data_IF_422969430406
#
_entry.id   IF_422969430406
#
_cell.length_a   1.000
_cell.length_b   1.000
_cell.length_c   1.000
_cell.angle_alpha   90.00
_cell.angle_beta   90.00
_cell.angle_gamma   90.00
#
_symmetry.space_group_name_H-M   'P 1'
#
loop_
_entity.id
_entity.type
_entity.pdbx_description
1 polymer ?
#
# COMPACT_ATOMS: atom_id res chain seq x y z
N UNK A 1 31.40 24.61 -2.05
CA UNK A 1 31.55 25.65 -1.89
C UNK A 1 31.41 26.56 -3.05
N UNK A 2 31.14 27.96 -2.78
CA UNK A 2 30.91 28.73 -4.34
C UNK A 2 29.62 29.95 -3.31
N UNK A 3 30.43 31.06 -3.53
CA UNK A 3 29.99 32.10 -3.15
C UNK A 3 28.39 33.16 -3.57
N UNK A 4 28.01 33.38 -2.47
CA UNK A 4 26.76 34.28 -2.48
C UNK A 4 27.13 35.69 -3.17
N UNK A 5 26.22 36.44 -3.75
CA UNK A 5 26.01 37.53 -3.94
C UNK A 5 24.59 38.14 -4.73
N UNK A 6 23.90 38.77 -4.02
CA UNK A 6 22.67 39.26 -4.20
C UNK A 6 22.89 41.10 -4.59
N UNK A 7 22.60 41.50 -5.64
CA UNK A 7 22.71 42.87 -5.84
C UNK A 7 21.36 43.57 -5.71
N UNK A 8 21.97 45.01 -5.12
CA UNK A 8 21.16 46.15 -4.66
C UNK A 8 20.39 46.88 -5.70
N UNK A 9 19.20 46.90 -5.66
CA UNK A 9 18.17 48.21 -5.43
C UNK A 9 18.27 49.14 -6.99
N UNK A 10 16.88 48.63 -7.25
CA UNK A 10 16.58 50.40 -8.65
C UNK A 10 14.85 50.47 -7.88
N UNK A 11 14.46 51.72 -7.34
CA UNK A 11 13.79 52.68 -7.37
C UNK A 11 13.47 53.63 -8.54
N UNK A 12 11.94 53.70 -9.38
CA UNK A 12 11.65 54.35 -10.34
C UNK A 12 11.06 55.34 -9.66
N UNK A 13 11.12 56.87 -9.44
CA UNK A 13 9.94 57.41 -8.39
C UNK A 13 9.14 58.27 -9.87
N UNK A 14 7.59 58.24 -10.04
CA UNK A 14 6.73 59.04 -11.01
C UNK A 14 6.31 60.10 -10.12
N UNK A 15 6.38 61.13 -10.85
CA UNK A 15 5.88 62.57 -10.54
C UNK A 15 4.54 62.93 -11.52
N UNK A 16 3.53 63.26 -10.73
CA UNK A 16 2.45 63.58 -11.17
C UNK A 16 1.98 65.33 -11.21
N UNK A 17 1.78 66.10 -12.04
CA UNK A 17 1.39 67.21 -11.70
C UNK A 17 0.02 67.73 -12.01
N UNK A 18 -0.43 68.42 -11.08
CA UNK A 18 -1.81 68.38 -11.24
C UNK A 18 -2.14 70.33 -11.08
N UNK A 19 -2.90 70.61 -12.65
CA UNK A 19 -2.84 71.97 -12.91
C UNK A 19 -4.55 72.88 -12.24
N UNK A 20 -3.61 74.29 -12.03
CA UNK A 20 -4.31 75.37 -11.46
C UNK A 20 -6.16 75.70 -11.56
N UNK A 21 -6.54 76.46 -10.82
CA UNK A 21 -8.34 76.83 -10.37
C UNK A 21 -8.30 78.56 -10.26
N UNK A 22 -9.19 78.81 -10.99
CA UNK A 22 -9.34 80.54 -10.97
C UNK A 22 -10.88 80.34 -10.73
N UNK A 23 -11.10 81.17 -9.44
CA UNK A 23 -12.41 81.25 -8.62
C UNK A 23 -12.85 82.61 -9.03
N UNK A 24 -14.34 82.79 -8.91
CA UNK A 24 -15.17 84.23 -8.15
C UNK A 24 -15.16 84.59 -6.45
N UNK A 25 -14.81 86.10 -6.44
CA UNK A 25 -14.97 86.21 -4.88
C UNK A 25 -16.11 87.05 -4.19
N UNK A 26 -16.65 86.06 -3.56
CA UNK A 26 -18.07 86.87 -2.69
C UNK A 26 -18.47 85.59 -1.43
N UNK A 27 -17.74 84.67 -1.33
CA UNK A 27 -18.31 83.43 -0.58
C UNK A 27 -16.67 82.62 -0.76
N UNK A 28 -16.31 82.49 0.10
CA UNK A 28 -15.74 81.39 0.26
C UNK A 28 -16.89 80.29 0.68
N UNK A 29 -17.44 80.02 0.26
CA UNK A 29 -18.80 79.12 0.39
C UNK A 29 -17.49 77.76 0.20
N UNK A 30 -17.43 77.09 1.17
CA UNK A 30 -17.38 75.45 0.83
C UNK A 30 -16.21 74.68 2.29
N UNK A 31 -16.41 73.77 2.40
CA UNK A 31 -15.57 72.96 3.28
C UNK A 31 -14.10 72.86 2.89
N UNK A 32 -13.64 73.46 3.33
CA UNK A 32 -11.96 73.42 3.16
C UNK A 32 -11.26 72.34 4.74
N UNK A 33 -11.17 71.31 4.29
CA UNK A 33 -10.08 69.81 4.37
C UNK A 33 -9.08 70.34 4.70
N UNK A 34 -8.44 70.64 5.65
CA UNK A 34 -6.91 70.33 5.92
C UNK A 34 -6.39 69.53 6.18
N UNK A 35 -5.16 68.82 4.75
CA UNK A 35 -5.06 67.76 5.27
C UNK A 35 -4.46 67.22 6.66
N UNK A 36 -4.63 66.33 7.56
CA UNK A 36 -3.74 65.93 8.63
C UNK A 36 -2.30 65.28 8.29
N UNK A 37 -1.55 66.32 8.46
CA UNK A 37 -0.05 65.48 8.60
C UNK A 37 0.45 64.87 9.47
N UNK A 38 0.60 63.32 9.22
CA UNK A 38 0.66 62.54 10.10
C UNK A 38 1.67 62.15 10.02
N UNK A 39 2.82 63.18 10.53
CA UNK A 39 4.46 63.26 10.53
C UNK A 39 4.59 61.98 11.73
N UNK A 40 4.41 60.76 11.50
CA UNK A 40 4.53 59.26 12.10
C UNK A 40 4.81 58.33 11.47
N UNK A 41 6.17 58.71 10.81
CA UNK A 41 6.62 57.67 9.93
C UNK A 41 6.76 56.62 10.97
N UNK A 42 6.12 55.68 11.01
CA UNK A 42 6.34 54.31 11.84
C UNK A 42 7.39 53.80 11.27
N UNK A 43 8.59 53.66 12.36
CA UNK A 43 9.81 52.78 11.77
C UNK A 43 8.81 51.40 11.58
N UNK A 44 9.13 51.20 9.74
CA UNK A 44 8.56 49.22 10.12
C UNK A 44 10.18 48.63 10.41
N UNK A 45 10.47 48.63 11.76
CA UNK A 45 11.21 47.10 11.94
C UNK A 45 11.13 45.78 11.71
N UNK A 46 11.74 45.94 10.71
CA UNK A 46 11.87 44.50 9.81
C UNK A 46 11.94 43.44 10.79
N UNK A 47 10.44 42.77 11.03
CA UNK A 47 10.40 41.59 11.91
C UNK A 47 10.79 40.43 10.98
N UNK A 48 11.84 40.02 10.77
CA UNK A 48 12.85 39.24 9.94
C UNK A 48 12.37 37.75 11.09
N UNK A 49 11.26 37.11 10.15
CA UNK A 49 10.81 36.12 10.50
C UNK A 49 11.92 35.04 9.30
N UNK A 50 13.12 34.57 10.41
CA UNK A 50 13.98 33.69 10.63
C UNK A 50 12.91 32.07 10.62
N UNK A 51 11.61 32.07 10.02
CA UNK A 51 11.12 30.20 9.46
C UNK A 51 12.51 29.53 8.97
N UNK A 52 12.74 29.14 9.73
CA UNK A 52 13.76 27.80 9.53
C UNK A 52 12.71 27.03 8.71
N UNK A 53 12.30 26.89 7.54
CA UNK A 53 11.41 25.91 6.50
C UNK A 53 12.57 23.91 6.73
N UNK A 54 12.09 23.76 7.53
CA UNK A 54 12.19 22.16 7.86
C UNK A 54 11.87 21.37 6.40
N UNK A 55 13.27 21.11 5.70
CA UNK A 55 12.74 20.73 4.48
C UNK A 55 11.30 19.26 4.59
N UNK A 56 10.55 19.68 4.22
CA UNK A 56 8.99 18.70 3.64
C UNK A 56 9.27 17.82 2.93
N UNK A 57 10.12 16.94 3.44
CA UNK A 57 10.56 15.19 2.83
C UNK A 57 9.04 14.69 2.47
N UNK A 58 8.62 15.07 1.01
CA UNK A 58 6.96 14.08 0.88
C UNK A 58 7.56 13.27 0.47
N UNK A 59 7.10 11.98 1.60
CA UNK A 59 7.63 10.41 1.41
C UNK A 59 6.67 10.10 0.32
N UNK A 60 6.39 10.19 -0.80
CA UNK A 60 4.98 9.54 -1.30
C UNK A 60 5.12 8.20 -1.16
N UNK A 61 3.36 7.68 -0.73
CA UNK A 61 3.44 6.62 -0.20
C UNK A 61 2.93 5.39 -1.36
N UNK A 62 3.87 4.96 -1.93
CA UNK A 62 3.30 3.71 -3.20
C UNK A 62 1.45 3.10 -2.94
N UNK A 63 0.77 3.45 -4.14
CA UNK A 63 -0.68 2.97 -3.15
C UNK A 63 -0.56 1.53 -3.78
N UNK A 64 -1.79 0.77 -2.59
CA UNK A 64 -1.62 -0.70 -2.45
C UNK A 64 -2.37 -1.35 -3.45
N UNK A 65 -3.39 -0.67 -4.14
CA UNK A 65 -4.27 -1.20 -5.31
C UNK A 65 -4.01 -0.44 -6.42
N UNK A 66 -3.90 -1.20 -7.34
CA UNK A 66 -4.15 -0.36 -9.12
C UNK A 66 -4.49 -1.18 -9.78
N UNK A 67 -5.81 -0.72 -10.25
CA UNK A 67 -6.60 -1.31 -11.24
C UNK A 67 -6.57 -0.98 -12.97
N UNK A 68 -5.74 -2.05 -13.38
CA UNK A 68 -5.63 -1.75 -15.16
C UNK A 68 -6.72 -2.77 -15.24
N UNK A 69 -6.90 -2.57 -16.82
CA UNK A 69 -8.26 -3.03 -17.71
C UNK A 69 -8.08 -4.32 -17.82
N UNK A 70 -7.34 -5.50 -17.84
CA UNK A 70 -7.06 -6.97 -17.59
C UNK A 70 -6.60 -7.49 -16.16
N UNK A 71 -6.47 -6.52 -15.39
CA UNK A 71 -5.89 -6.88 -14.22
C UNK A 71 -5.82 -6.40 -12.91
N UNK A 72 -6.06 -6.30 -11.45
CA UNK A 72 -5.84 -5.77 -10.47
C UNK A 72 -4.89 -6.38 -9.61
N UNK A 73 -3.44 -5.31 -9.16
CA UNK A 73 -2.72 -5.83 -8.92
C UNK A 73 -2.39 -4.56 -6.98
N UNK A 74 -2.59 -6.06 -6.18
CA UNK A 74 -2.45 -5.65 -4.93
C UNK A 74 -0.65 -6.05 -3.96
N UNK A 75 0.01 -4.82 -3.90
CA UNK A 75 1.41 -4.15 -3.39
C UNK A 75 1.25 -4.85 -1.94
N UNK A 76 1.74 -5.94 -1.81
CA UNK A 76 2.38 -6.69 -0.42
C UNK A 76 3.28 -6.00 0.06
N UNK A 77 4.36 -5.96 -0.45
CA UNK A 77 5.75 -5.07 -0.16
C UNK A 77 5.49 -3.74 0.85
N UNK A 78 4.61 -3.08 -0.14
CA UNK A 78 3.73 -1.83 0.86
C UNK A 78 3.24 -1.84 2.36
N UNK A 79 2.53 -3.00 2.41
CA UNK A 79 1.43 -3.29 3.26
C UNK A 79 2.31 -3.79 4.75
N UNK A 80 2.28 -2.58 5.79
CA UNK A 80 2.80 -3.26 6.95
C UNK A 80 2.45 -4.31 7.33
N UNK A 81 1.23 -4.49 7.34
CA UNK A 81 0.34 -6.15 7.99
C UNK A 81 1.25 -7.23 7.26
N UNK A 82 2.10 -7.20 6.00
CA UNK A 82 2.69 -8.18 5.60
C UNK A 82 4.16 -9.26 6.13
N UNK A 83 4.66 -8.28 7.35
CA UNK A 83 5.83 -8.68 8.10
C UNK A 83 5.05 -9.65 9.28
N UNK A 84 3.65 -9.30 9.48
CA UNK A 84 2.93 -10.26 10.53
C UNK A 84 2.40 -11.77 9.99
N UNK A 85 2.05 -11.26 8.98
CA UNK A 85 0.93 -12.17 8.26
C UNK A 85 1.55 -13.16 7.17
N UNK A 86 0.33 -14.19 7.36
CA UNK A 86 0.62 -15.23 5.58
C UNK A 86 0.15 -14.53 4.22
N UNK A 87 0.45 -15.31 3.16
CA UNK A 87 0.01 -14.95 2.11
C UNK A 87 -1.28 -15.33 1.61
N UNK A 88 -2.18 -16.24 2.75
CA UNK A 88 -3.01 -16.09 2.69
C UNK A 88 -4.43 -15.20 3.20
N UNK A 89 -3.48 -14.72 4.33
CA UNK A 89 -4.14 -13.32 5.39
C UNK A 89 -3.77 -12.12 4.59
N UNK A 90 -2.96 -11.70 3.60
CA UNK A 90 -3.06 -10.83 2.72
C UNK A 90 -4.22 -10.89 1.86
N UNK A 91 -4.55 -12.18 1.02
CA UNK A 91 -5.23 -12.38 0.01
C UNK A 91 -6.89 -11.70 0.45
N UNK A 92 -7.32 -11.82 1.84
CA UNK A 92 -8.42 -10.81 2.07
C UNK A 92 -8.56 -9.75 2.00
N UNK A 93 -7.20 -8.85 1.81
CA UNK A 93 -7.38 -7.82 1.48
C UNK A 93 -7.49 -7.59 0.04
N UNK A 94 -7.21 -8.66 -0.75
CA UNK A 94 -7.15 -8.16 -2.19
C UNK A 94 -8.45 -8.78 -2.28
N UNK A 95 -8.99 -7.06 -3.54
CA UNK A 95 -10.11 -7.06 -4.34
C UNK A 95 -9.90 -8.11 -4.86
N UNK A 96 -11.74 -8.69 -4.63
CA UNK A 96 -12.16 -10.14 -5.89
C UNK A 96 -11.41 -11.28 -5.31
N UNK A 97 -10.97 -10.85 -4.62
CA UNK A 97 -10.83 -12.07 -3.27
C UNK A 97 -11.36 -12.34 -2.73
N UNK A 98 -12.12 -13.74 -2.04
CA UNK A 98 -12.71 -14.18 -1.00
C UNK A 98 -12.29 -14.75 -0.42
N UNK A 99 -11.50 -15.35 1.15
CA UNK A 99 -11.34 -16.28 1.83
C UNK A 99 -12.33 -16.47 3.38
N UNK A 100 -12.38 -17.70 2.94
CA UNK A 100 -13.73 -17.87 4.24
C UNK A 100 -12.81 -18.44 5.61
N UNK A 101 -13.85 -18.63 6.22
CA UNK A 101 -13.41 -18.92 7.75
C UNK A 101 -12.49 -20.84 7.83
N UNK A 102 -12.87 -21.19 6.43
CA UNK A 102 -12.70 -22.37 6.47
C UNK A 102 -11.21 -22.53 5.36
N UNK A 103 -11.14 -21.27 5.47
CA UNK A 103 -9.37 -20.84 4.52
C UNK A 103 -9.75 -21.42 2.62
N UNK A 104 -11.06 -21.48 2.55
CA UNK A 104 -11.44 -21.60 0.89
C UNK A 104 -11.49 -20.42 0.53
N UNK A 105 -10.69 -20.32 -0.91
CA UNK A 105 -10.19 -19.25 -1.85
C UNK A 105 -11.51 -19.09 -2.99
N UNK A 106 -12.00 -18.23 -3.27
CA UNK A 106 -12.84 -17.65 -4.39
C UNK A 106 -12.48 -16.24 -4.66
N UNK A 107 -11.97 -16.35 -5.98
CA UNK A 107 -11.94 -15.20 -7.33
C UNK A 107 -12.86 -15.43 -8.14
N UNK A 108 -13.83 -13.89 -7.97
CA UNK A 108 -14.33 -13.66 -8.83
C UNK A 108 -16.14 -13.97 -8.25
N UNK A 109 -16.45 -14.62 -7.36
CA UNK A 109 -17.00 -14.99 -6.87
C UNK A 109 -17.00 -16.75 -7.44
N UNK A 110 -15.62 -17.20 -7.71
CA UNK A 110 -15.92 -18.87 -8.25
C UNK A 110 -14.37 -18.98 -7.71
N UNK A 111 -15.25 -20.58 -7.36
CA UNK A 111 -14.42 -21.53 -6.93
C UNK A 111 -12.97 -21.75 -8.09
N UNK A 112 -13.08 -21.93 -9.06
CA UNK A 112 -12.17 -22.31 -10.07
C UNK A 112 -11.49 -21.15 -10.43
N UNK A 113 -10.24 -20.99 -9.97
CA UNK A 113 -8.46 -20.35 -10.06
C UNK A 113 -8.25 -21.41 -10.63
N UNK A 114 -6.92 -20.27 -11.16
CA UNK A 114 -5.67 -21.24 -11.29
C UNK A 114 -4.57 -19.60 -10.14
N UNK A 115 -3.55 -20.79 -9.86
CA UNK A 115 -2.29 -19.66 -9.12
C UNK A 115 -1.08 -19.84 -9.67
N UNK A 116 -0.88 -18.92 -9.83
CA UNK A 116 0.53 -18.56 -10.77
C UNK A 116 1.65 -17.85 -9.95
N UNK A 117 3.15 -18.66 -10.31
CA UNK A 117 3.88 -17.67 -9.48
C UNK A 117 4.81 -17.15 -10.44
N UNK A 118 5.10 -15.98 -10.60
CA UNK A 118 6.43 -15.27 -10.93
C UNK A 118 5.63 -15.27 -12.76
N UNK A 119 4.33 -15.31 -12.69
CA UNK A 119 3.78 -15.74 -14.23
C UNK A 119 3.94 -17.02 -15.30
N UNK A 120 4.15 -18.03 -14.27
CA UNK A 120 4.58 -19.21 -14.03
C UNK A 120 3.39 -20.11 -13.66
N UNK A 121 2.76 -20.88 -14.30
CA UNK A 121 1.34 -21.93 -13.91
C UNK A 121 1.95 -22.67 -12.50
N UNK A 122 1.53 -23.12 -11.43
CA UNK A 122 1.85 -23.16 -10.40
C UNK A 122 0.80 -24.36 -9.46
N UNK A 123 1.03 -25.46 -9.90
CA UNK A 123 -0.24 -26.94 -10.24
C UNK A 123 -0.28 -27.38 -8.51
N UNK A 124 0.63 -27.08 -7.95
CA UNK A 124 0.54 -27.51 -6.30
C UNK A 124 -0.25 -26.40 -5.48
N UNK A 125 0.14 -25.05 -6.36
CA UNK A 125 -0.34 -24.21 -5.51
C UNK A 125 -2.03 -23.70 -5.95
N UNK A 126 -2.81 -24.57 -6.93
CA UNK A 126 -3.76 -24.63 -7.81
C UNK A 126 -4.19 -25.29 -7.00
N UNK A 127 -3.75 -26.78 -6.65
CA UNK A 127 -4.78 -28.04 -6.10
C UNK A 127 -4.70 -28.21 -4.35
N UNK A 128 -4.03 -26.89 -3.61
CA UNK A 128 -4.21 -27.14 -2.39
C UNK A 128 -3.61 -25.39 -2.30
N UNK A 129 -4.50 -24.54 -2.03
CA UNK A 129 -3.75 -23.04 -2.46
C UNK A 129 -4.17 -22.59 -1.00
N UNK A 130 -4.49 -23.21 0.07
CA UNK A 130 -5.00 -22.41 1.27
C UNK A 130 -3.95 -23.55 1.91
N UNK A 131 -3.54 -24.16 1.92
CA UNK A 131 -2.53 -24.92 2.89
C UNK A 131 -1.01 -24.30 2.51
N UNK A 132 -0.70 -24.27 1.15
CA UNK A 132 0.60 -23.46 0.62
C UNK A 132 0.72 -22.30 1.08
N UNK A 133 -0.55 -21.50 0.98
CA UNK A 133 -0.26 -19.58 1.06
C UNK A 133 -0.54 -19.29 2.46
N UNK A 134 -1.52 -20.59 3.50
CA UNK A 134 -1.02 -20.50 4.57
C UNK A 134 -0.04 -20.51 4.77
N UNK A 135 1.06 -21.50 4.42
CA UNK A 135 2.50 -21.36 5.36
C UNK A 135 3.23 -20.72 4.84
N UNK A 136 3.45 -19.67 3.21
CA UNK A 136 3.92 -18.44 2.79
C UNK A 136 3.83 -17.47 3.67
N UNK A 137 5.44 -16.91 3.80
CA UNK A 137 5.36 -15.85 4.74
C UNK A 137 4.57 -14.50 3.61
N UNK A 138 4.46 -13.57 3.92
CA UNK A 138 3.92 -12.30 3.37
C UNK A 138 4.83 -11.16 2.43
N UNK A 139 5.97 -11.11 3.91
CA UNK A 139 7.50 -10.64 3.24
C UNK A 139 7.84 -11.47 1.89
N UNK A 140 7.76 -12.69 1.77
CA UNK A 140 8.11 -13.15 0.63
C UNK A 140 7.73 -12.83 -0.65
N UNK A 141 6.47 -12.06 -0.79
CA UNK A 141 5.75 -11.63 -1.92
C UNK A 141 6.16 -9.89 -2.15
N UNK A 142 6.11 -9.63 -2.61
CA UNK A 142 6.18 -8.06 -3.44
C UNK A 142 4.70 -7.85 -3.76
N UNK A 143 3.26 -8.77 -4.92
CA UNK A 143 2.73 -8.44 -5.13
C UNK A 143 1.86 -9.68 -5.54
N UNK A 144 0.55 -9.36 -5.78
CA UNK A 144 -0.67 -10.43 -5.85
C UNK A 144 -1.60 -9.70 -6.96
N UNK A 145 -1.29 -10.33 -8.16
CA UNK A 145 -2.24 -9.69 -8.94
C UNK A 145 -3.30 -10.81 -9.57
N UNK A 146 -4.76 -10.02 -9.64
CA UNK A 146 -5.63 -11.31 -10.00
C UNK A 146 -6.12 -10.71 -11.49
N UNK A 147 -5.67 -11.66 -12.04
CA UNK A 147 -6.47 -11.66 -13.99
C UNK A 147 -7.55 -11.99 -13.97
N UNK A 148 -8.90 -11.20 -14.50
CA UNK A 148 -9.78 -11.65 -14.50
C UNK A 148 -10.14 -11.60 -16.04
N UNK A 149 -8.97 -11.69 -16.95
CA UNK A 149 -9.16 -11.53 -18.74
C UNK A 149 -7.99 -11.78 -18.91
N UNK A 150 -7.58 -13.30 -19.08
CA UNK A 150 -6.20 -14.11 -19.14
C UNK A 150 -5.90 -14.06 -20.90
N UNK A 151 -4.90 -13.52 -21.11
CA UNK A 151 -4.76 -13.02 -22.43
C UNK A 151 -4.17 -14.96 -23.24
N UNK A 152 -3.82 -14.84 -23.87
CA UNK A 152 -3.18 -15.63 -24.98
C UNK A 152 -1.89 -17.34 -23.89
N UNK A 153 -1.42 -16.06 -23.13
CA UNK A 153 -0.07 -16.16 -22.70
C UNK A 153 -0.23 -16.98 -21.23
N UNK A 154 -1.68 -16.88 -20.85
CA UNK A 154 -2.33 -17.87 -19.82
C UNK A 154 -3.39 -19.23 -20.30
N UNK A 155 -2.87 -20.28 -19.45
CA UNK A 155 -4.01 -21.15 -19.63
C UNK A 155 -4.44 -20.89 -18.89
N UNK A 156 -5.76 -20.43 -19.56
CA UNK A 156 -6.98 -20.32 -18.32
C UNK A 156 -8.85 -20.80 -18.87
N UNK A 157 -8.37 -21.53 -19.47
CA UNK A 157 -10.21 -22.02 -19.93
C UNK A 157 -10.74 -22.48 -18.47
N UNK A 158 -12.28 -21.51 -19.09
CA UNK A 158 -13.35 -22.30 -18.07
C UNK A 158 -13.26 -21.87 -16.11
N UNK A 159 -12.25 -21.28 -16.05
CA UNK A 159 -11.59 -20.46 -14.67
C UNK A 159 -11.84 -19.31 -14.57
N UNK A 160 -12.57 -18.69 -13.29
CA UNK A 160 -13.08 -17.36 -12.53
C UNK A 160 -12.23 -16.14 -12.55
N UNK A 161 -10.92 -16.52 -12.76
CA UNK A 161 -9.49 -15.70 -13.03
C UNK A 161 -8.27 -16.52 -12.50
N UNK A 162 -7.59 -15.76 -12.43
CA UNK A 162 -5.92 -16.25 -12.18
C UNK A 162 -5.43 -15.32 -11.06
N UNK A 163 -4.72 -15.96 -9.89
CA UNK A 163 -4.41 -15.21 -9.12
C UNK A 163 -2.83 -15.40 -9.49
N UNK A 164 -2.19 -14.28 -9.47
CA UNK A 164 -0.63 -14.57 -9.65
C UNK A 164 0.02 -14.01 -8.65
N UNK A 165 1.07 -14.75 -8.36
CA UNK A 165 2.01 -14.22 -6.90
C UNK A 165 3.49 -13.74 -6.93
N UNK A 166 3.73 -12.47 -7.39
CA UNK A 166 4.90 -12.55 -7.67
C UNK A 166 5.85 -12.10 -6.16
N UNK A 167 6.82 -12.96 -5.98
CA UNK A 167 7.83 -12.91 -5.10
C UNK A 167 9.16 -11.89 -4.96
N UNK A 168 9.69 -11.82 -3.85
CA UNK A 168 10.53 -10.68 -4.26
C UNK A 168 11.98 -11.60 -4.22
N UNK A 169 11.64 -13.14 -4.67
CA UNK A 169 13.22 -13.86 -5.29
C UNK A 169 13.05 -14.38 -6.80
N UNK A 170 13.86 -15.61 -6.88
CA UNK A 170 13.53 -17.14 -8.09
C UNK A 170 11.89 -17.41 -7.13
N UNK A 171 11.35 -17.22 -5.99
CA UNK A 171 10.19 -18.04 -6.26
C UNK A 171 10.21 -19.15 -5.50
N UNK A 172 9.53 -20.51 -5.85
CA UNK A 172 9.83 -21.48 -5.15
C UNK A 172 11.00 -23.00 -5.67
N UNK A 173 12.05 -22.26 -6.13
CA UNK A 173 12.75 -22.96 -6.89
C UNK A 173 13.89 -23.36 -5.82
N UNK A 174 14.11 -24.50 -5.29
CA UNK A 174 14.77 -25.06 -4.21
C UNK A 174 14.18 -25.61 -3.41
N UNK A 175 14.33 -25.79 -1.96
CA UNK A 175 13.65 -26.69 -0.79
C UNK A 175 12.80 -25.78 -0.06
N UNK A 176 11.85 -26.01 0.26
CA UNK A 176 11.25 -25.05 1.76
C UNK A 176 10.33 -26.32 2.55
N UNK A 177 10.62 -26.25 3.75
CA UNK A 177 10.36 -26.58 4.98
C UNK A 177 9.53 -25.34 5.78
N UNK A 178 8.11 -26.20 6.30
CA UNK A 178 7.41 -25.45 7.23
C UNK A 178 6.77 -26.92 8.25
N UNK A 179 7.34 -25.97 9.52
CA UNK A 179 6.73 -26.51 10.54
C UNK A 179 6.42 -26.16 11.80
N UNK A 180 5.11 -26.46 11.95
CA UNK A 180 4.11 -25.71 12.80
C UNK A 180 3.74 -26.81 14.14
N UNK A 181 3.10 -25.72 15.19
CA UNK A 181 2.19 -26.47 16.26
C UNK A 181 1.33 -26.00 16.60
N UNK A 182 0.45 -26.46 16.76
CA UNK A 182 -1.04 -25.67 17.18
C UNK A 182 -1.31 -26.15 19.00
N UNK A 183 -1.90 -25.56 19.32
CA UNK A 183 -2.51 -24.75 20.98
C UNK A 183 -4.00 -24.97 20.42
N UNK A 184 -4.99 -25.29 21.52
CA UNK A 184 -6.80 -25.06 21.38
C UNK A 184 -7.24 -25.18 22.95
N UNK A 185 -8.15 -24.33 22.96
CA UNK A 185 -8.78 -24.27 23.83
C UNK A 185 -9.15 -25.94 24.85
N UNK A 186 -9.18 -26.89 23.78
CA UNK A 186 -9.40 -28.06 25.08
C UNK A 186 -8.17 -28.50 25.30
N UNK A 187 -6.69 -28.02 25.43
CA UNK A 187 -5.34 -28.40 25.65
C UNK A 187 -4.70 -29.41 24.20
N UNK A 188 -5.47 -30.01 23.63
CA UNK A 188 -4.43 -29.95 22.68
C UNK A 188 -3.36 -29.61 21.94
N UNK A 189 -2.11 -30.67 21.66
CA UNK A 189 -1.46 -29.76 20.95
C UNK A 189 -0.81 -30.48 19.99
N UNK A 190 -0.94 -30.25 18.53
CA UNK A 190 -0.56 -30.40 17.47
C UNK A 190 0.65 -30.11 17.17
N UNK A 191 1.12 -31.14 15.74
CA UNK A 191 2.04 -30.60 14.86
C UNK A 191 1.99 -30.84 13.57
N UNK A 192 2.74 -30.09 12.77
CA UNK A 192 2.73 -29.88 11.38
C UNK A 192 3.76 -29.63 10.81
N UNK A 193 4.27 -30.34 9.51
CA UNK A 193 5.40 -30.59 8.81
C UNK A 193 4.76 -30.58 7.38
N UNK A 194 5.58 -29.61 6.45
CA UNK A 194 5.51 -29.68 4.93
C UNK A 194 6.65 -29.22 4.34
N UNK A 195 6.92 -30.04 3.46
CA UNK A 195 8.46 -29.97 3.11
C UNK A 195 8.10 -30.04 1.21
N UNK A 196 8.76 -29.17 0.37
CA UNK A 196 8.87 -29.44 -0.52
C UNK A 196 9.88 -29.32 -1.53
N UNK A 197 10.17 -29.49 -2.18
CA UNK A 197 11.70 -29.49 -3.47
C UNK A 197 10.81 -29.22 -4.40
N UNK A 198 11.28 -27.89 -5.12
CA UNK A 198 11.44 -27.71 -6.18
C UNK A 198 12.54 -27.60 -7.58
N UNK A 199 12.64 -28.38 -8.56
CA UNK A 199 13.31 -28.20 -9.77
C UNK A 199 13.27 -28.24 -10.94
N UNK A 200 13.41 -27.05 -11.38
CA UNK A 200 12.80 -26.76 -12.28
C UNK A 200 11.85 -26.86 -12.74
N UNK A 201 11.00 -27.81 -13.69
CA UNK A 201 9.64 -28.33 -13.97
C UNK A 201 9.10 -29.32 -12.91
N UNK A 202 9.71 -29.98 -12.16
CA UNK A 202 9.55 -30.93 -11.28
C UNK A 202 9.04 -30.57 -9.71
N UNK A 203 8.40 -30.61 -9.11
CA UNK A 203 8.02 -30.37 -7.80
C UNK A 203 7.65 -31.77 -6.82
N UNK A 204 8.26 -32.10 -5.97
CA UNK A 204 7.99 -33.05 -4.81
C UNK A 204 7.84 -32.51 -3.66
N UNK A 205 6.26 -32.80 -3.17
CA UNK A 205 6.11 -32.32 -1.79
C UNK A 205 5.36 -33.62 -1.08
N UNK A 206 5.65 -33.35 0.33
CA UNK A 206 5.07 -34.37 1.86
C UNK A 206 4.99 -32.94 2.52
N UNK A 207 3.40 -34.35 3.10
CA UNK A 207 3.11 -33.59 4.91
C UNK A 207 2.83 -34.79 5.59
N UNK A 208 3.27 -34.18 6.77
CA UNK A 208 3.54 -34.84 8.36
C UNK A 208 2.22 -34.27 9.46
N UNK A 209 1.00 -34.98 9.95
CA UNK A 209 0.41 -33.76 11.00
C UNK A 209 -0.01 -34.82 12.17
N UNK A 210 0.14 -34.41 12.88
CA UNK A 210 0.25 -35.36 14.60
C UNK A 210 -0.92 -34.39 15.61
N UNK A 211 -2.23 -34.94 15.70
CA UNK A 211 -3.01 -34.04 16.51
C UNK A 211 -3.81 -35.05 17.56
N UNK A 212 -3.44 -35.24 18.90
CA UNK A 212 -3.96 -35.95 19.47
C UNK A 212 -5.67 -36.09 19.72
N UNK A 213 -5.96 -37.80 19.90
CA UNK A 213 -7.24 -37.92 20.83
C UNK A 213 -7.36 -38.14 21.76
N UNK A 214 -8.06 -37.25 22.19
CA UNK A 214 -8.51 -36.91 23.34
C UNK A 214 -9.60 -38.16 23.72
N UNK A 215 -9.75 -39.57 24.26
CA UNK A 215 -10.99 -40.67 24.58
C UNK A 215 -11.77 -39.96 25.50
N UNK A 216 -12.92 -39.48 25.13
CA UNK A 216 -13.85 -38.67 26.44
C UNK A 216 -14.37 -39.89 27.02
N UNK A 217 -14.41 -41.40 27.12
CA UNK A 217 -15.17 -42.31 28.41
C UNK A 217 -15.28 -41.65 29.26
N UNK A 218 -16.56 -41.22 29.53
CA UNK A 218 -17.12 -41.05 30.55
C UNK A 218 -17.44 -42.69 31.15
N UNK A 219 -16.76 -42.89 32.75
CA UNK A 219 -16.90 -43.67 33.01
C UNK A 219 -18.55 -43.75 34.03
N UNK A 220 -19.19 -44.77 33.32
CA UNK A 220 -20.13 -45.01 33.70
C UNK A 220 -20.36 -46.27 34.51
N UNK A 221 -19.80 -45.96 35.96
CA UNK A 221 -20.12 -46.59 37.16
C UNK A 221 -21.38 -47.05 37.96
N UNK A 222 -22.10 -48.14 37.68
CA UNK A 222 -23.52 -48.35 38.65
C UNK A 222 -22.79 -48.69 39.42
#
# INVERSE_FOLDING_TARGET
>A
MVKVLASIGMLLTYTAAISAANTPRWADNGTKTAPIEVTDTMAYDSIKWSENLDAVTVVAKKPLVKSELDKMTYDVESDPEAQANSVLEMLRKVPMVTVDGQDNIMVNNSSSFKVYVNGKPNNMMSNNPSEVLKNMPANSVKKIEIITNPGPKYDAEGVGGIINIITTGKGMEGYSLTVGTNYNTQGRIGANMFGTVQSGKFTVSGRYSYTPIRDNRVFNTI
#
